data_IF_098270863768
#
_entry.id   IF_098270863768
#
_cell.length_a   1.000
_cell.length_b   1.000
_cell.length_c   1.000
_cell.angle_alpha   90.00
_cell.angle_beta   90.00
_cell.angle_gamma   90.00
#
_symmetry.space_group_name_H-M   'P 1'
#
loop_
_entity.id
_entity.type
_entity.pdbx_description
1 polymer ?
#
# COMPACT_ATOMS: atom_id res chain seq x y z
N UNK A 1 7.18 3.88 10.38
CA UNK A 1 7.74 4.14 9.20
C UNK A 1 6.66 4.28 8.03
N UNK A 2 7.61 4.77 7.27
CA UNK A 2 6.59 5.45 6.57
C UNK A 2 7.58 4.04 4.68
N UNK A 3 6.32 3.92 3.55
CA UNK A 3 6.88 3.51 3.06
C UNK A 3 6.02 3.58 1.67
N UNK A 4 6.82 3.79 0.11
CA UNK A 4 6.10 4.01 -0.85
C UNK A 4 6.25 3.10 -1.85
N UNK A 5 5.60 2.69 -2.87
CA UNK A 5 6.09 1.66 -3.98
C UNK A 5 4.92 2.69 -5.50
N UNK A 6 5.90 3.19 -6.23
CA UNK A 6 5.64 3.10 -7.90
C UNK A 6 5.41 2.00 -8.82
N UNK A 7 4.27 2.10 -9.66
CA UNK A 7 4.10 0.98 -10.24
C UNK A 7 3.73 1.39 -11.65
N UNK A 8 4.80 1.71 -12.46
CA UNK A 8 4.58 2.24 -13.88
C UNK A 8 3.29 1.45 -14.72
N UNK A 9 2.40 2.54 -15.39
CA UNK A 9 1.69 2.06 -15.97
C UNK A 9 1.40 2.42 -16.90
N UNK A 10 0.63 1.87 -17.69
CA UNK A 10 0.50 2.51 -19.37
C UNK A 10 -0.12 3.76 -19.17
N UNK A 11 -0.40 5.23 -20.20
CA UNK A 11 -0.73 6.05 -19.99
C UNK A 11 -2.68 5.92 -20.54
N UNK A 12 -2.46 4.74 -21.24
CA UNK A 12 -3.97 4.35 -21.85
C UNK A 12 -4.59 3.56 -20.66
N UNK A 13 -3.50 2.91 -19.88
CA UNK A 13 -4.74 2.24 -18.71
C UNK A 13 -6.04 3.12 -18.20
N UNK A 14 -7.00 2.38 -18.32
CA UNK A 14 -8.49 3.48 -17.76
C UNK A 14 -8.01 3.91 -16.20
N UNK A 15 -8.32 5.27 -15.88
CA UNK A 15 -8.17 5.68 -14.33
C UNK A 15 -9.22 4.41 -13.59
N UNK A 16 -8.46 4.01 -12.90
CA UNK A 16 -9.18 3.07 -11.94
C UNK A 16 -9.46 3.72 -10.70
N UNK A 17 -9.92 4.21 -10.23
CA UNK A 17 -10.31 4.22 -8.75
C UNK A 17 -9.42 4.02 -7.98
N UNK A 18 -8.23 4.29 -7.19
CA UNK A 18 -7.42 3.71 -6.56
C UNK A 18 -8.01 2.78 -5.85
N UNK A 19 -8.37 3.63 -4.60
CA UNK A 19 -9.07 2.97 -3.41
C UNK A 19 -9.94 1.81 -3.88
N UNK A 20 -10.77 1.67 -5.23
CA UNK A 20 -12.36 0.89 -5.26
C UNK A 20 -11.73 0.00 -6.58
N UNK A 21 -10.43 0.20 -7.22
CA UNK A 21 -10.00 -0.53 -8.21
C UNK A 21 -9.09 -1.85 -7.57
N UNK A 22 -8.75 -2.15 -5.70
CA UNK A 22 -7.55 -2.43 -6.00
C UNK A 22 -8.51 -4.12 -5.80
N UNK A 23 -7.75 -5.15 -6.16
CA UNK A 23 -8.12 -6.38 -6.35
C UNK A 23 -7.55 -6.94 -4.86
N UNK A 24 -8.07 -8.40 -4.46
CA UNK A 24 -8.11 -8.92 -3.11
C UNK A 24 -6.28 -8.64 -2.67
N UNK A 25 -5.65 -8.45 -3.29
CA UNK A 25 -4.37 -8.10 -2.70
C UNK A 25 -4.06 -6.86 -1.63
N UNK A 26 -4.95 -5.97 -2.72
CA UNK A 26 -4.85 -4.52 -1.81
C UNK A 26 -5.64 -4.33 -0.41
N UNK A 27 -6.93 -5.54 -0.55
CA UNK A 27 -8.04 -5.46 0.76
C UNK A 27 -7.06 -6.25 1.81
N UNK A 28 -6.24 -7.35 1.62
CA UNK A 28 -5.57 -7.93 2.62
C UNK A 28 -4.72 -7.45 2.99
N UNK A 29 -3.92 -6.28 1.96
CA UNK A 29 -2.98 -5.56 2.41
C UNK A 29 -3.55 -4.32 3.62
N UNK A 30 -4.34 -3.72 3.25
CA UNK A 30 -5.03 -2.51 4.33
C UNK A 30 -5.36 -3.74 5.80
N UNK A 31 -5.94 -4.85 5.32
CA UNK A 31 -6.46 -5.82 6.74
C UNK A 31 -4.76 -5.97 7.43
N UNK A 32 -3.74 -6.27 7.00
CA UNK A 32 -2.53 -6.40 7.44
C UNK A 32 -1.87 -5.10 8.23
N UNK A 33 -1.87 -4.45 7.45
CA UNK A 33 -1.67 -3.17 8.00
C UNK A 33 -2.69 -2.23 9.60
N UNK A 34 -3.95 -2.88 8.93
CA UNK A 34 -4.47 -2.28 9.82
C UNK A 34 -4.49 -3.14 11.41
N UNK A 35 -4.07 -4.76 11.48
CA UNK A 35 -3.71 -5.27 12.06
C UNK A 35 -2.88 -4.66 13.18
N UNK A 36 -1.64 -3.99 12.25
CA UNK A 36 -0.16 -3.69 13.31
C UNK A 36 -0.61 -1.91 13.40
N UNK A 37 -1.63 -1.57 13.63
CA UNK A 37 -1.79 -0.16 13.96
C UNK A 37 -1.31 0.76 12.77
N UNK A 38 -1.19 0.25 11.62
CA UNK A 38 -0.73 1.23 10.54
C UNK A 38 -2.36 1.51 9.28
N UNK A 39 -1.79 2.24 8.33
CA UNK A 39 -2.65 2.57 6.90
C UNK A 39 -2.18 2.45 6.02
N UNK A 40 -3.01 1.84 5.23
CA UNK A 40 -2.56 2.16 3.64
C UNK A 40 -3.58 2.66 2.72
N UNK A 41 -3.16 3.64 1.71
CA UNK A 41 -3.76 4.44 0.78
C UNK A 41 -3.36 4.11 -0.64
N UNK A 42 -3.48 4.87 -1.38
CA UNK A 42 -3.70 4.70 -2.97
C UNK A 42 -3.70 6.21 -3.81
N UNK A 43 -2.77 5.84 -4.99
CA UNK A 43 -3.01 7.15 -5.53
C UNK A 43 -3.06 7.01 -6.79
N UNK A 44 -3.29 7.87 -8.07
CA UNK A 44 -2.86 7.48 -9.44
C UNK A 44 -2.74 8.67 -9.45
N UNK A 45 -1.68 9.07 -10.75
CA UNK A 45 -0.74 10.06 -11.51
C UNK A 45 -0.81 9.43 -13.06
N UNK A 46 -0.43 10.52 -14.03
CA UNK A 46 -0.25 10.05 -15.27
C UNK A 46 0.71 8.86 -15.41
N UNK A 47 0.69 7.89 -16.06
CA UNK A 47 2.01 6.74 -16.43
C UNK A 47 2.07 5.84 -14.88
N UNK A 48 1.85 6.31 -13.36
CA UNK A 48 2.24 5.55 -12.07
C UNK A 48 0.80 5.35 -11.66
N UNK A 49 0.74 4.45 -10.77
CA UNK A 49 -0.30 4.02 -9.61
C UNK A 49 0.40 3.89 -8.13
N UNK A 50 0.47 4.67 -7.14
CA UNK A 50 1.07 4.62 -6.49
C UNK A 50 0.77 3.98 -5.01
N UNK A 51 1.44 3.50 -4.13
CA UNK A 51 0.47 2.76 -3.05
C UNK A 51 1.67 3.16 -1.86
N UNK A 52 1.06 3.32 -0.71
CA UNK A 52 1.57 4.32 0.80
C UNK A 52 1.13 3.96 1.56
N UNK A 53 2.58 2.87 2.38
CA UNK A 53 2.24 2.88 3.47
C UNK A 53 2.03 3.25 4.74
N UNK A 54 1.97 3.69 6.42
CA UNK A 54 2.08 4.06 7.27
C UNK A 54 2.04 3.03 8.41
N UNK A 55 3.18 2.31 8.78
CA UNK A 55 2.88 1.17 9.13
C UNK A 55 3.26 1.74 11.23
N UNK A 56 2.55 1.24 12.07
CA UNK A 56 2.95 1.37 13.29
C UNK A 56 4.42 0.52 13.78
N UNK A 57 5.67 1.05 14.11
CA UNK A 57 6.60 0.25 14.36
C UNK A 57 6.71 -0.34 15.92
N UNK A 58 5.81 -1.47 16.13
CA UNK A 58 6.42 -1.92 16.92
C UNK A 58 7.92 -2.52 17.41
N UNK A 59 8.98 -2.30 18.33
CA UNK A 59 10.20 -2.82 18.12
C UNK A 59 9.17 -4.33 18.42
N UNK A 60 9.80 -6.02 17.53
CA UNK A 60 9.75 -6.68 17.41
C UNK A 60 11.25 -7.23 18.33
N UNK A 61 10.23 -8.10 19.74
CA UNK A 61 11.48 -8.20 20.29
C UNK A 61 12.68 -9.07 19.61
N UNK A 62 13.96 -8.65 19.75
CA UNK A 62 15.28 -9.54 18.91
C UNK A 62 15.05 -10.74 19.23
N UNK A 63 14.85 -11.77 18.23
CA UNK A 63 14.90 -13.22 18.52
C UNK A 63 16.23 -13.32 19.10
N UNK A 64 16.04 -13.63 20.27
CA UNK A 64 17.86 -13.63 20.67
C UNK A 64 18.24 -15.32 20.22
N UNK A 65 19.70 -15.66 19.80
CA UNK A 65 19.95 -16.88 18.84
C UNK A 65 19.74 -17.80 20.28
#
# INVERSE_FOLDING_TARGET
MSLSVANPVSVTAPERDAETGGGFGLVGLRGRAAAIGGTVWTDTTPGYFWLYAQLAMTPSAAVTP
#
